data_IF_862359185089
#
_entry.id   IF_862359185089
#
_cell.length_a   1.000
_cell.length_b   1.000
_cell.length_c   1.000
_cell.angle_alpha   90.00
_cell.angle_beta   90.00
_cell.angle_gamma   90.00
#
_symmetry.space_group_name_H-M   'P 1'
#
loop_
_entity.id
_entity.type
_entity.pdbx_description
1 polymer ?
#
# COMPACT_ATOMS: atom_id res chain seq x y z
N UNK A 1 4.08 -7.34 11.18
CA UNK A 1 3.70 -8.26 10.49
C UNK A 1 5.63 -9.02 10.26
N UNK A 2 5.21 -10.77 10.74
CA UNK A 2 6.59 -11.43 9.95
C UNK A 2 6.02 -11.56 8.65
N UNK A 3 6.90 -12.35 7.91
CA UNK A 3 7.24 -12.46 6.26
C UNK A 3 6.09 -13.16 5.63
N UNK A 4 6.26 -14.04 6.61
CA UNK A 4 4.82 -15.26 6.35
C UNK A 4 3.34 -14.33 6.08
N UNK A 5 3.16 -13.30 7.21
CA UNK A 5 2.01 -13.21 7.54
C UNK A 5 1.27 -12.05 6.28
N UNK A 6 2.74 -11.76 5.73
CA UNK A 6 2.38 -10.20 4.30
C UNK A 6 2.09 -10.86 3.66
N UNK A 7 2.43 -11.88 3.34
CA UNK A 7 1.48 -12.67 2.25
C UNK A 7 0.47 -13.01 2.29
N UNK A 8 -0.22 -13.66 3.27
CA UNK A 8 -1.09 -14.06 4.03
C UNK A 8 -2.66 -12.36 3.31
N UNK A 9 -3.30 -12.50 2.55
CA UNK A 9 -4.65 -11.93 2.51
C UNK A 9 -5.22 -11.49 3.48
N UNK A 10 -4.80 -10.74 4.24
CA UNK A 10 -5.60 -9.82 5.63
C UNK A 10 -6.70 -9.10 5.10
N UNK A 11 -8.23 -9.31 6.37
CA UNK A 11 -9.02 -8.45 6.30
C UNK A 11 -8.54 -6.74 6.25
N UNK A 12 -7.67 -6.63 6.70
CA UNK A 12 -7.12 -5.20 5.86
C UNK A 12 -6.52 -4.63 5.03
N UNK A 13 -6.23 -5.52 3.91
CA UNK A 13 -6.17 -5.68 2.50
C UNK A 13 -7.33 -5.62 1.92
N UNK A 14 -8.79 -6.11 2.34
CA UNK A 14 -9.80 -5.91 1.84
C UNK A 14 -10.10 -4.50 1.97
N UNK A 15 -10.16 -3.73 3.32
CA UNK A 15 -10.62 -2.78 3.70
C UNK A 15 -9.84 -1.46 3.08
N UNK A 16 -8.66 -2.03 2.64
CA UNK A 16 -7.39 -1.25 1.55
C UNK A 16 -8.36 -1.01 0.41
N UNK A 17 -8.52 -2.21 -0.23
CA UNK A 17 -8.76 -2.15 -1.58
C UNK A 17 -10.49 -1.55 -1.51
N UNK A 18 -11.52 -1.87 -0.74
CA UNK A 18 -12.62 -1.26 -0.57
C UNK A 18 -12.17 0.80 -0.19
N UNK A 19 -11.32 0.84 0.53
CA UNK A 19 -10.98 2.51 0.88
C UNK A 19 -10.28 3.01 -0.62
N UNK A 20 -9.78 2.21 -1.19
CA UNK A 20 -9.07 2.69 -2.53
C UNK A 20 -10.58 3.04 -3.65
N UNK A 21 -11.11 2.09 -3.53
CA UNK A 21 -12.21 2.24 -4.81
C UNK A 21 -13.26 3.37 -3.85
N UNK A 22 -13.68 3.88 -2.73
CA UNK A 22 -13.93 4.74 -2.18
C UNK A 22 -13.26 6.39 -3.04
N UNK A 23 -12.39 6.01 -2.27
CA UNK A 23 -11.64 7.20 -2.18
C UNK A 23 -11.74 7.91 -3.84
N UNK A 24 -11.43 7.04 -5.15
CA UNK A 24 -11.30 7.43 -6.28
C UNK A 24 -12.60 7.89 -6.45
N UNK A 25 -13.71 7.08 -6.06
CA UNK A 25 -14.94 7.82 -6.66
C UNK A 25 -15.36 9.04 -5.77
N UNK A 26 -15.23 9.40 -4.03
CA UNK A 26 -15.22 10.29 -3.56
C UNK A 26 -14.57 11.93 -4.26
N UNK A 27 -13.32 11.67 -4.59
CA UNK A 27 -12.76 12.40 -5.34
C UNK A 27 -12.90 13.07 -6.23
N UNK A 28 -13.68 11.60 -7.37
CA UNK A 28 -13.82 12.30 -8.93
C UNK A 28 -14.86 13.19 -8.54
N UNK A 29 -15.75 12.44 -7.91
CA UNK A 29 -16.79 13.31 -7.25
C UNK A 29 -16.81 14.72 -6.79
N UNK A 30 -16.15 14.60 -5.64
CA UNK A 30 -15.65 15.87 -4.82
C UNK A 30 -14.81 17.29 -5.34
N UNK A 31 -14.14 16.64 -6.71
CA UNK A 31 -13.39 17.40 -7.90
C UNK A 31 -14.41 18.40 -8.73
N UNK A 32 -15.13 17.38 -9.03
CA UNK A 32 -16.12 17.66 -9.73
C UNK A 32 -17.11 18.53 -9.82
N UNK A 33 -17.73 18.07 -8.12
CA UNK A 33 -18.28 18.95 -7.22
C UNK A 33 -17.71 21.11 -6.87
N UNK A 34 -16.08 20.70 -6.56
CA UNK A 34 -15.67 21.99 -6.44
C UNK A 34 -15.70 22.56 -7.57
N UNK A 35 -15.53 21.82 -8.76
CA UNK A 35 -15.16 23.21 -9.65
C UNK A 35 -16.90 23.73 -10.27
N UNK A 36 -18.05 22.66 -9.70
CA UNK A 36 -19.24 23.53 -10.15
C UNK A 36 -19.53 24.93 -8.25
N UNK A 37 -18.47 24.79 -8.12
CA UNK A 37 -18.11 25.85 -6.79
C UNK A 37 -19.42 25.97 -5.79
N UNK A 38 -19.46 24.14 -5.87
CA UNK A 38 -20.70 23.68 -4.56
C UNK A 38 -20.50 23.39 -3.30
N UNK A 39 -20.85 23.81 -2.11
CA UNK A 39 -20.22 23.87 -0.78
C UNK A 39 -19.94 22.15 -0.33
N UNK A 40 -20.73 20.93 -1.02
CA UNK A 40 -20.50 19.96 -0.93
C UNK A 40 -19.36 19.20 -1.87
N UNK A 41 -19.04 19.68 -2.32
CA UNK A 41 -17.96 19.01 -3.27
C UNK A 41 -16.90 19.01 -2.48
N UNK A 42 -16.34 20.52 -1.74
CA UNK A 42 -15.71 20.31 -0.77
C UNK A 42 -15.15 19.40 0.04
N UNK A 43 -16.86 19.53 1.01
CA UNK A 43 -16.64 18.36 2.07
C UNK A 43 -16.71 16.57 1.23
N UNK A 44 -17.34 16.76 -0.08
CA UNK A 44 -16.66 15.04 -0.24
C UNK A 44 -15.11 14.79 -0.80
N UNK A 45 -14.53 16.14 -1.35
CA UNK A 45 -13.45 16.13 -1.46
C UNK A 45 -11.96 15.87 0.01
N UNK A 46 -12.67 16.31 1.00
CA UNK A 46 -12.27 16.51 2.63
C UNK A 46 -11.91 14.98 3.26
N UNK A 47 -13.29 14.15 2.94
CA UNK A 47 -13.60 12.85 2.80
C UNK A 47 -12.47 12.03 2.01
N UNK A 48 -12.71 12.28 0.62
CA UNK A 48 -11.43 11.31 0.00
C UNK A 48 -10.00 11.95 0.43
N UNK A 49 -9.69 12.57 0.82
CA UNK A 49 -7.99 12.88 1.24
C UNK A 49 -8.02 11.77 2.65
N UNK A 50 -8.65 11.81 3.27
CA UNK A 50 -8.98 11.04 4.65
C UNK A 50 -9.06 10.06 4.47
N UNK A 51 -9.82 9.58 3.49
CA UNK A 51 -9.32 7.85 3.19
C UNK A 51 -8.09 7.21 2.63
N UNK A 52 -7.60 8.48 1.56
CA UNK A 52 -6.49 8.15 1.19
C UNK A 52 -5.27 8.45 2.11
N UNK A 53 -5.45 8.55 3.26
CA UNK A 53 -4.58 9.06 3.96
C UNK A 53 -4.58 7.74 5.12
N UNK A 54 -5.78 7.40 5.71
CA UNK A 54 -6.44 5.85 6.20
C UNK A 54 -5.62 4.55 5.46
N UNK A 55 -5.96 4.93 4.37
CA UNK A 55 -5.14 4.13 3.22
C UNK A 55 -3.62 3.84 3.44
N UNK A 56 -2.95 5.05 3.62
CA UNK A 56 -1.87 5.08 3.83
C UNK A 56 -1.40 4.32 4.99
N UNK A 57 -2.23 4.98 6.10
CA UNK A 57 -1.26 4.17 6.96
C UNK A 57 -1.95 2.93 7.35
N UNK A 58 -2.24 2.08 6.45
CA UNK A 58 -2.86 0.49 6.72
C UNK A 58 -1.47 0.16 6.18
N UNK A 59 -1.24 0.29 4.84
CA UNK A 59 -0.60 0.30 4.01
C UNK A 59 0.75 0.06 4.59
N UNK A 60 1.52 0.75 4.75
CA UNK A 60 2.86 1.36 5.13
C UNK A 60 3.11 0.25 5.81
N UNK A 61 2.94 -0.13 7.05
CA UNK A 61 3.44 -0.96 8.15
C UNK A 61 3.90 -2.49 7.20
N UNK A 62 2.84 -3.09 6.46
CA UNK A 62 2.59 -4.02 5.53
C UNK A 62 4.13 -3.67 4.52
N UNK A 63 4.22 -2.95 3.70
CA UNK A 63 4.93 -2.54 2.63
C UNK A 63 6.17 -2.55 3.49
N UNK A 64 6.90 -2.09 4.84
CA UNK A 64 8.28 -2.37 5.07
C UNK A 64 8.23 -3.96 5.66
N UNK A 65 7.39 -4.12 5.78
CA UNK A 65 7.46 -5.62 6.79
C UNK A 65 8.04 -6.65 5.45
N UNK A 66 7.37 -6.33 3.98
CA UNK A 66 7.28 -7.45 2.94
C UNK A 66 9.05 -6.95 2.50
N UNK A 67 9.30 -5.39 2.64
CA UNK A 67 10.32 -4.86 2.11
C UNK A 67 11.90 -5.55 2.84
N UNK A 68 11.79 -5.10 4.13
CA UNK A 68 12.66 -6.10 4.96
C UNK A 68 12.78 -7.68 4.81
N UNK A 69 11.81 -8.82 4.03
CA UNK A 69 11.71 -9.72 3.78
C UNK A 69 12.51 -9.79 2.28
N UNK A 70 12.14 -9.17 1.87
CA UNK A 70 12.99 -9.33 0.35
C UNK A 70 14.42 -8.53 0.19
N UNK A 71 14.92 -7.78 1.11
CA UNK A 71 16.00 -7.44 1.59
C UNK A 71 17.14 -8.42 1.68
N UNK A 72 16.35 -9.64 2.63
CA UNK A 72 17.14 -10.50 3.37
C UNK A 72 17.51 -11.85 2.31
N UNK A 73 16.34 -12.19 1.72
CA UNK A 73 16.10 -13.10 0.55
C UNK A 73 17.36 -12.44 -0.25
N UNK A 74 17.53 -11.49 -0.89
CA UNK A 74 18.45 -10.76 -1.82
C UNK A 74 19.61 -11.08 -1.44
N UNK A 75 20.16 -10.42 0.18
CA UNK A 75 21.10 -11.00 0.51
C UNK A 75 21.79 -12.34 0.23
N UNK A 76 20.66 -13.28 0.60
CA UNK A 76 20.91 -14.61 1.24
C UNK A 76 21.03 -15.54 -0.84
N UNK A 77 20.33 -14.90 -1.56
CA UNK A 77 20.32 -14.88 -2.91
C UNK A 77 21.99 -14.71 -3.56
N UNK A 78 22.46 -12.96 -3.30
CA UNK A 78 23.71 -13.23 -3.40
C UNK A 78 24.73 -14.01 -3.25
N UNK A 79 25.08 -14.19 -1.72
CA UNK A 79 25.54 -15.33 -1.53
C UNK A 79 25.80 -16.58 -1.74
N UNK A 80 24.25 -17.29 -2.07
CA UNK A 80 23.92 -18.60 -2.87
C UNK A 80 25.01 -18.56 -3.92
N UNK A 81 24.75 -17.30 -4.81
CA UNK A 81 25.48 -17.04 -6.63
C UNK A 81 26.90 -16.70 -6.14
N UNK A 82 27.48 -16.29 -5.37
CA UNK A 82 28.95 -16.16 -4.66
C UNK A 82 29.47 -17.33 -4.41
N UNK A 83 28.91 -18.24 -3.92
CA UNK A 83 29.39 -19.25 -3.54
C UNK A 83 29.12 -20.25 -4.53
N UNK A 84 27.94 -20.12 -5.65
CA UNK A 84 28.59 -21.25 -6.95
C UNK A 84 29.48 -21.05 -7.81
N UNK A 85 29.32 -19.49 -7.97
CA UNK A 85 30.23 -18.69 -8.87
C UNK A 85 32.08 -19.36 -8.45
N UNK A 86 32.27 -19.11 -7.40
CA UNK A 86 33.90 -19.29 -6.74
C UNK A 86 33.95 -21.07 -6.68
N UNK A 87 32.98 -21.83 -6.79
CA UNK A 87 33.28 -23.56 -7.07
C UNK A 87 34.08 -23.59 -5.76
N UNK A 88 33.07 -22.90 -4.89
CA UNK A 88 33.43 -23.43 -2.94
C UNK A 88 32.28 -24.52 -3.02
N UNK A 89 32.42 -25.74 -3.09
CA UNK A 89 31.46 -26.77 -3.05
C UNK A 89 31.22 -26.64 -1.22
#
# INVERSE_FOLDING_TARGET
WTPEQADEWTIHDLLAGVLAMASYTLTAIGVAGALLMRTWGFVALIVGVICIVLMYLIIDPKLRAMSDAFAKRQDEFLKHVDRTTRWEQ
#
